data_IF_164961962851
#
_entry.id   IF_164961962851
#
_cell.length_a   1.000
_cell.length_b   1.000
_cell.length_c   1.000
_cell.angle_alpha   90.00
_cell.angle_beta   90.00
_cell.angle_gamma   90.00
#
_symmetry.space_group_name_H-M   'P 1'
#
loop_
_entity.id
_entity.type
_entity.pdbx_description
1 polymer ?
#
# COMPACT_ATOMS: atom_id res chain seq x y z
N UNK A 1 6.43 -21.73 -42.10
CA UNK A 1 5.83 -20.73 -41.82
C UNK A 1 6.68 -19.68 -42.04
N UNK A 2 7.21 -18.30 -42.56
CA UNK A 2 7.89 -17.50 -42.52
C UNK A 2 7.30 -16.34 -42.08
N UNK A 3 7.45 -15.17 -41.03
CA UNK A 3 7.34 -13.72 -41.38
C UNK A 3 8.56 -12.87 -40.66
N UNK A 4 8.24 -11.82 -41.92
CA UNK A 4 9.32 -11.03 -42.41
C UNK A 4 8.88 -10.07 -41.12
N UNK A 5 10.90 -9.25 -40.74
CA UNK A 5 10.74 -7.95 -40.92
C UNK A 5 10.41 -6.96 -41.73
N UNK A 6 10.35 -5.72 -40.80
CA UNK A 6 9.57 -4.72 -41.22
C UNK A 6 9.10 -3.72 -40.66
N UNK A 7 10.11 -2.59 -40.83
CA UNK A 7 11.17 -1.52 -41.13
C UNK A 7 10.58 -0.17 -40.41
N UNK A 8 11.60 0.38 -40.30
CA UNK A 8 12.24 1.64 -39.44
C UNK A 8 11.33 2.58 -40.41
N UNK A 9 10.61 3.88 -39.72
CA UNK A 9 10.22 5.06 -40.58
C UNK A 9 11.00 6.03 -38.83
N UNK A 10 11.79 7.26 -39.70
CA UNK A 10 12.50 7.93 -38.82
C UNK A 10 11.63 9.47 -38.34
N UNK A 11 12.45 10.39 -38.18
CA UNK A 11 12.58 11.80 -37.52
C UNK A 11 11.93 11.98 -37.99
N UNK A 12 11.05 13.33 -36.83
CA UNK A 12 10.46 14.42 -37.04
C UNK A 12 11.38 15.59 -36.03
N UNK A 13 11.81 16.76 -36.83
CA UNK A 13 12.64 17.79 -35.97
C UNK A 13 11.52 18.68 -35.74
N UNK A 14 11.80 19.66 -34.94
CA UNK A 14 10.91 20.85 -34.09
C UNK A 14 10.86 21.78 -33.23
N UNK A 15 12.62 22.41 -33.00
CA UNK A 15 13.00 23.38 -31.97
C UNK A 15 12.28 24.10 -31.79
N UNK A 16 11.38 24.73 -31.02
CA UNK A 16 11.17 26.27 -30.47
C UNK A 16 10.89 26.78 -29.30
N UNK A 17 12.15 27.58 -28.82
CA UNK A 17 12.35 28.04 -27.99
C UNK A 17 11.72 29.62 -27.68
N UNK A 18 10.96 29.70 -26.42
CA UNK A 18 10.40 31.08 -25.68
C UNK A 18 10.19 30.34 -24.63
N UNK A 19 11.30 31.61 -24.09
CA UNK A 19 11.34 32.20 -22.57
C UNK A 19 10.42 32.71 -22.06
N UNK A 20 9.78 32.95 -20.95
CA UNK A 20 8.95 34.20 -20.25
C UNK A 20 9.07 33.48 -18.64
N UNK A 21 10.02 34.70 -18.57
CA UNK A 21 9.96 34.62 -17.15
C UNK A 21 8.91 34.73 -15.94
N UNK A 22 8.85 33.77 -14.93
CA UNK A 22 7.85 33.77 -13.99
C UNK A 22 8.52 34.09 -12.64
N UNK A 23 8.32 35.05 -11.83
CA UNK A 23 8.66 35.54 -10.87
C UNK A 23 8.30 34.57 -9.82
N UNK A 24 9.11 33.67 -9.04
CA UNK A 24 9.41 32.33 -7.98
C UNK A 24 8.91 33.47 -6.83
N UNK A 25 7.75 33.45 -6.06
CA UNK A 25 7.58 33.73 -4.44
C UNK A 25 7.52 32.65 -4.32
N UNK A 26 9.11 32.66 -3.67
CA UNK A 26 9.71 31.98 -2.71
C UNK A 26 8.64 32.08 -1.41
N UNK A 27 7.41 31.34 -1.42
CA UNK A 27 6.53 30.78 -0.15
C UNK A 27 7.43 29.82 0.61
N UNK A 28 8.30 30.07 1.76
CA UNK A 28 8.41 28.67 2.32
C UNK A 28 7.45 28.32 2.76
N UNK A 29 7.51 27.19 2.40
CA UNK A 29 6.35 26.09 3.17
C UNK A 29 6.76 25.95 4.57
N UNK A 30 6.02 26.60 5.03
CA UNK A 30 6.31 25.84 6.49
C UNK A 30 5.65 24.90 6.84
N UNK A 31 6.63 23.71 6.79
CA UNK A 31 6.53 22.11 6.66
C UNK A 31 6.11 22.02 8.05
N UNK A 32 4.87 21.28 8.19
CA UNK A 32 4.38 20.70 9.44
C UNK A 32 5.55 19.60 9.68
N UNK A 33 6.60 19.73 10.45
CA UNK A 33 7.46 18.82 10.89
C UNK A 33 6.26 17.85 11.72
N UNK A 34 6.24 16.93 11.27
CA UNK A 34 5.24 15.91 12.14
C UNK A 34 6.12 15.38 12.36
N UNK A 35 6.93 15.02 13.33
CA UNK A 35 7.82 14.52 14.09
C UNK A 35 7.58 13.03 14.46
N UNK A 36 7.56 12.32 12.96
CA UNK A 36 7.31 10.75 13.61
C UNK A 36 8.09 9.98 14.23
N UNK A 37 7.40 10.06 15.68
CA UNK A 37 8.24 9.49 16.76
C UNK A 37 8.94 7.75 16.16
N UNK A 38 10.16 7.86 15.56
CA UNK A 38 10.50 6.36 15.32
C UNK A 38 10.03 4.84 16.61
N UNK A 39 9.89 4.22 16.76
CA UNK A 39 9.62 3.47 18.03
C UNK A 39 10.69 3.01 17.59
N UNK A 40 11.81 3.08 19.20
CA UNK A 40 12.74 2.64 19.53
C UNK A 40 12.85 0.68 19.79
N UNK A 41 13.32 0.05 18.68
CA UNK A 41 13.32 -1.13 19.03
C UNK A 41 14.72 -1.96 20.12
N UNK A 42 14.36 -2.46 20.36
CA UNK A 42 15.74 -3.16 21.40
C UNK A 42 16.39 -4.32 20.87
N UNK A 43 17.88 -4.01 20.92
CA UNK A 43 18.88 -5.38 20.60
C UNK A 43 17.83 -6.90 21.15
N UNK A 44 18.25 -7.34 19.77
CA UNK A 44 17.69 -8.71 20.06
C UNK A 44 16.11 -9.00 19.68
N UNK A 45 15.25 -8.02 19.40
CA UNK A 45 13.92 -7.60 19.04
C UNK A 45 13.81 -7.57 17.30
N UNK A 46 12.95 -7.55 17.26
CA UNK A 46 12.03 -7.62 16.08
C UNK A 46 10.71 -6.25 16.20
N UNK A 47 10.62 -5.41 15.42
CA UNK A 47 9.42 -4.22 15.37
C UNK A 47 8.93 -4.08 14.32
N UNK A 48 7.75 -3.63 13.93
CA UNK A 48 6.92 -3.23 12.75
C UNK A 48 5.85 -2.04 13.40
N UNK A 49 5.87 -1.31 12.14
CA UNK A 49 4.75 -0.45 12.07
C UNK A 49 4.50 -0.07 11.19
N UNK A 50 2.97 0.73 10.74
CA UNK A 50 2.89 1.43 9.44
C UNK A 50 3.12 2.66 9.90
N UNK A 51 3.33 3.45 8.42
CA UNK A 51 3.43 4.58 7.97
C UNK A 51 2.55 5.01 7.15
N UNK A 52 1.99 6.17 7.34
CA UNK A 52 0.59 6.69 6.28
C UNK A 52 1.21 8.35 5.95
N UNK A 53 0.89 8.57 4.66
CA UNK A 53 1.17 10.19 4.76
C UNK A 53 -0.28 11.08 4.74
N UNK A 54 -1.34 10.45 4.79
CA UNK A 54 -2.57 10.86 5.06
C UNK A 54 -3.66 9.88 6.36
N UNK A 55 -4.56 9.84 7.02
CA UNK A 55 -5.40 9.55 8.11
C UNK A 55 -6.82 9.83 7.50
N UNK A 56 -7.00 10.26 6.54
CA UNK A 56 -8.14 10.46 5.62
C UNK A 56 -7.98 10.01 4.23
N UNK A 57 -9.21 9.69 3.66
CA UNK A 57 -9.14 8.65 2.19
C UNK A 57 -10.79 9.19 1.72
N UNK A 58 -11.19 9.18 0.25
CA UNK A 58 -12.30 9.82 -0.06
C UNK A 58 -12.73 7.95 -0.56
N UNK A 59 -13.89 7.84 -0.45
CA UNK A 59 -14.61 6.64 -0.20
C UNK A 59 -13.92 5.78 -1.79
N UNK A 60 -14.19 4.56 -2.18
CA UNK A 60 -13.43 4.73 -3.54
C UNK A 60 -12.10 4.87 -4.01
N UNK A 61 -11.31 5.51 -3.09
CA UNK A 61 -9.92 5.61 -3.67
C UNK A 61 -8.99 4.84 -2.79
N UNK A 62 -8.17 4.73 -3.15
CA UNK A 62 -7.04 3.93 -2.81
C UNK A 62 -5.71 4.78 -1.76
N UNK A 63 -5.17 4.36 -0.21
CA UNK A 63 -4.52 4.79 0.60
C UNK A 63 -3.21 4.37 0.61
N UNK A 64 -1.83 4.98 0.17
CA UNK A 64 -0.72 3.65 -0.06
C UNK A 64 -0.06 4.35 1.47
N UNK A 65 0.29 3.19 1.87
CA UNK A 65 1.61 3.04 3.26
C UNK A 65 2.71 2.27 3.22
N UNK A 66 3.39 2.99 3.93
CA UNK A 66 4.43 1.78 3.70
C UNK A 66 4.62 0.98 5.67
N UNK A 67 4.84 -0.27 5.40
CA UNK A 67 5.24 -1.02 6.32
C UNK A 67 6.68 -1.03 6.66
N UNK A 68 7.34 -0.26 7.97
CA UNK A 68 8.50 -0.56 8.63
C UNK A 68 8.44 -1.67 9.08
N UNK A 69 9.82 -2.17 8.82
CA UNK A 69 10.09 -3.18 9.93
C UNK A 69 11.84 -3.51 10.31
N UNK A 70 12.17 -3.18 11.88
CA UNK A 70 13.16 -3.07 12.18
C UNK A 70 13.79 -4.34 12.91
N UNK A 71 14.75 -5.02 12.44
CA UNK A 71 14.84 -6.81 13.02
C UNK A 71 16.76 -6.83 12.37
N UNK A 72 16.24 -6.51 14.15
CA UNK A 72 17.63 -6.40 15.27
C UNK A 72 17.48 -7.80 16.16
N UNK A 73 16.81 -8.99 15.63
CA UNK A 73 17.07 -10.32 16.14
C UNK A 73 18.38 -11.02 16.11
N UNK A 74 19.00 -11.03 14.95
CA UNK A 74 20.76 -11.21 14.51
C UNK A 74 20.37 -12.07 13.31
N UNK A 75 19.36 -12.29 13.14
CA UNK A 75 19.40 -13.29 11.86
C UNK A 75 18.40 -12.34 10.95
N UNK A 76 18.51 -12.64 9.58
CA UNK A 76 17.39 -12.65 8.40
C UNK A 76 16.06 -13.48 8.95
N UNK A 77 14.58 -12.76 8.99
CA UNK A 77 13.69 -13.41 8.55
C UNK A 77 13.13 -14.04 7.26
N UNK A 78 12.98 -15.38 7.38
CA UNK A 78 12.91 -16.10 6.18
C UNK A 78 11.12 -16.47 6.05
N UNK A 79 9.94 -15.83 5.01
CA UNK A 79 8.85 -15.73 5.58
C UNK A 79 8.31 -16.16 3.93
N UNK A 80 7.82 -17.49 4.05
CA UNK A 80 6.51 -17.46 2.71
C UNK A 80 5.80 -16.07 1.96
N UNK A 81 5.81 -15.89 0.45
CA UNK A 81 5.55 -14.62 -0.03
C UNK A 81 4.43 -15.25 -0.98
N UNK A 82 3.56 -14.00 -0.86
CA UNK A 82 2.44 -14.58 -1.58
C UNK A 82 2.25 -13.67 -2.75
N UNK A 83 3.65 -13.16 -3.60
CA UNK A 83 3.83 -11.75 -4.34
C UNK A 83 4.40 -11.02 -3.82
N UNK A 84 4.00 -10.43 -2.64
CA UNK A 84 4.80 -9.85 -1.53
C UNK A 84 4.99 -10.40 -0.28
N UNK A 85 5.24 -9.52 0.78
CA UNK A 85 5.79 -9.59 2.32
C UNK A 85 4.46 -9.15 2.84
N UNK A 86 3.76 -8.06 2.23
CA UNK A 86 2.75 -7.10 3.25
C UNK A 86 2.20 -7.03 2.25
N UNK A 87 0.62 -7.12 3.06
CA UNK A 87 -0.39 -6.79 2.29
C UNK A 87 -1.44 -5.98 3.12
N UNK A 88 -2.03 -4.98 2.87
CA UNK A 88 -2.97 -4.06 3.22
C UNK A 88 -4.42 -3.87 3.22
N UNK A 89 -5.31 -3.55 4.19
CA UNK A 89 -6.81 -3.65 4.08
C UNK A 89 -7.55 -2.80 4.90
N UNK A 90 -8.64 -2.70 4.63
CA UNK A 90 -9.96 -1.83 6.18
C UNK A 90 -10.55 -2.82 7.03
N UNK A 91 -11.05 -2.61 8.33
CA UNK A 91 -10.97 -3.30 9.02
C UNK A 91 -12.18 -1.98 9.79
N UNK A 92 -13.58 -2.39 10.33
CA UNK A 92 -14.26 -2.14 10.92
C UNK A 92 -14.89 -3.22 11.79
N UNK A 93 -15.79 -2.84 12.89
CA UNK A 93 -16.48 -3.93 13.53
C UNK A 93 -17.86 -4.39 12.67
N UNK A 94 -18.07 -4.26 11.48
CA UNK A 94 -18.53 -4.80 10.79
C UNK A 94 -18.24 -5.51 9.55
N UNK A 95 -17.29 -4.78 9.40
CA UNK A 95 -16.17 -5.28 7.92
C UNK A 95 -14.91 -5.66 7.79
N UNK A 96 -14.03 -6.80 6.98
CA UNK A 96 -13.29 -7.07 7.57
C UNK A 96 -12.24 -7.65 6.13
N UNK A 97 -12.20 -6.31 4.92
CA UNK A 97 -10.89 -6.73 4.35
C UNK A 97 -9.67 -6.50 4.64
N UNK A 98 -9.59 -7.33 5.52
CA UNK A 98 -7.96 -7.29 5.48
C UNK A 98 -6.65 -7.90 4.55
N UNK A 99 -5.80 -7.75 4.94
CA UNK A 99 -4.85 -8.15 3.89
C UNK A 99 -5.08 -9.30 2.92
N UNK A 100 -5.36 -8.87 1.48
CA UNK A 100 -5.43 -10.01 0.57
C UNK A 100 -4.16 -9.70 -0.04
N UNK A 101 -4.13 -11.49 -0.53
CA UNK A 101 -2.89 -12.45 -1.14
C UNK A 101 -3.56 -12.87 -1.93
N UNK A 102 -2.77 -12.83 -3.07
CA UNK A 102 -3.32 -13.26 -4.72
C UNK A 102 -2.83 -14.43 -5.02
N UNK A 103 -1.55 -15.26 -4.41
CA UNK A 103 -1.16 -16.11 -5.33
C UNK A 103 0.11 -16.94 -4.38
N UNK A 104 0.13 -17.55 -3.51
CA UNK A 104 1.40 -18.28 -2.32
C UNK A 104 2.22 -19.05 -3.18
N UNK A 105 2.76 -18.83 -4.58
CA UNK A 105 3.63 -19.63 -5.18
C UNK A 105 4.97 -19.10 -5.34
N UNK A 106 5.10 -17.53 -4.71
CA UNK A 106 6.63 -17.41 -4.70
C UNK A 106 7.65 -17.95 -4.00
N UNK A 107 8.69 -17.30 -4.42
CA UNK A 107 9.98 -17.88 -3.69
C UNK A 107 9.96 -17.28 -1.83
N UNK A 108 10.52 -17.77 -0.92
CA UNK A 108 10.33 -17.67 0.44
C UNK A 108 10.94 -16.13 0.13
N UNK A 109 10.81 -15.20 0.64
CA UNK A 109 11.42 -13.67 0.62
C UNK A 109 11.87 -13.27 2.29
N UNK A 110 12.90 -12.77 2.11
CA UNK A 110 13.91 -12.31 3.48
C UNK A 110 13.21 -11.26 4.02
N UNK A 111 13.04 -11.18 5.24
CA UNK A 111 13.09 -9.59 6.05
C UNK A 111 14.63 -9.77 6.50
N UNK A 112 15.75 -8.80 6.03
CA UNK A 112 17.16 -8.59 6.08
C UNK A 112 17.18 -8.08 7.69
N UNK A 113 18.29 -7.93 8.50
CA UNK A 113 19.21 -7.34 9.32
C UNK A 113 18.65 -5.99 8.93
N UNK A 114 18.16 -5.12 10.21
CA UNK A 114 17.94 -3.58 10.18
C UNK A 114 16.84 -3.01 9.54
N UNK A 115 16.87 -1.76 9.29
CA UNK A 115 15.40 -1.30 8.71
C UNK A 115 15.21 -1.73 7.05
N UNK A 116 13.94 -2.44 7.00
CA UNK A 116 13.47 -2.43 5.88
C UNK A 116 11.98 -2.14 5.49
N UNK A 117 11.18 -1.65 4.46
CA UNK A 117 10.72 -0.66 4.08
C UNK A 117 9.44 -1.48 3.26
N UNK A 118 8.34 -1.35 3.15
CA UNK A 118 7.31 -2.23 2.02
C UNK A 118 6.21 -1.70 1.34
N UNK A 119 6.19 -0.95 0.13
CA UNK A 119 5.05 -0.35 0.27
C UNK A 119 3.65 -1.38 0.43
N UNK A 120 2.64 -0.28 0.92
CA UNK A 120 1.48 -1.71 0.84
C UNK A 120 0.36 -0.63 -0.01
N UNK A 121 -0.87 -0.97 -0.14
CA UNK A 121 -2.00 -0.60 -0.46
C UNK A 121 -3.17 -1.27 -0.24
N UNK A 122 -4.14 0.08 0.23
CA UNK A 122 -5.40 -0.44 0.90
C UNK A 122 -6.34 0.41 0.05
N UNK A 123 -7.51 -0.58 -0.22
CA UNK A 123 -8.49 -0.29 -1.24
C UNK A 123 -9.62 0.26 -0.31
N UNK A 124 -10.67 1.82 -0.63
CA UNK A 124 -11.89 1.99 0.13
C UNK A 124 -13.15 1.70 -0.60
N UNK A 125 -12.87 0.05 -1.39
CA UNK A 125 -13.85 -0.03 -2.02
C UNK A 125 -13.29 -1.77 -1.70
N UNK A 126 -14.91 -2.05 -1.59
CA UNK A 126 -15.11 -4.11 -1.75
C UNK A 126 -14.25 -4.47 -2.71
N UNK A 127 -13.63 -5.80 -2.48
CA UNK A 127 -13.42 -6.30 -3.92
C UNK A 127 -14.24 -7.29 -4.35
N UNK A 128 -14.90 -7.97 -4.10
CA UNK A 128 -16.14 -8.09 -4.51
C UNK A 128 -17.70 -7.66 -4.32
N UNK A 129 -18.83 -8.13 -4.87
CA UNK A 129 -19.98 -7.65 -4.73
C UNK A 129 -20.98 -8.93 -5.48
N UNK A 130 -22.50 -8.70 -5.04
CA UNK A 130 -23.39 -9.73 -5.91
C UNK A 130 -23.68 -11.18 -5.30
N UNK A 131 -22.84 -11.37 -4.11
CA UNK A 131 -23.37 -12.64 -3.31
C UNK A 131 -24.43 -13.09 -3.37
N UNK A 132 -25.74 -14.02 -3.74
CA UNK A 132 -26.52 -14.60 -3.22
C UNK A 132 -27.18 -14.54 -2.03
N UNK A 133 -26.76 -14.62 -1.23
CA UNK A 133 -26.92 -14.55 0.62
C UNK A 133 -26.11 -15.35 1.80
N UNK A 134 -24.50 -14.70 0.90
CA UNK A 134 -23.76 -14.40 2.10
C UNK A 134 -23.67 -12.90 2.53
N UNK A 135 -23.93 -12.79 4.00
CA UNK A 135 -24.24 -11.72 4.61
C UNK A 135 -23.40 -10.32 4.81
N UNK A 136 -22.33 -10.80 4.16
CA UNK A 136 -21.14 -10.47 4.17
C UNK A 136 -20.45 -9.51 2.92
N UNK A 137 -21.31 -9.49 1.87
CA UNK A 137 -20.46 -9.37 0.21
C UNK A 137 -21.91 -8.47 0.04
N UNK A 138 -21.49 -7.13 -0.34
CA UNK A 138 -22.74 -6.06 -0.58
C UNK A 138 -22.90 -6.64 -2.09
N UNK A 139 -24.42 -5.87 -2.25
CA UNK A 139 -24.83 -5.70 -3.86
C UNK A 139 -23.84 -4.73 -4.75
N UNK A 140 -23.48 -5.41 -5.95
CA UNK A 140 -23.21 -4.91 -6.97
C UNK A 140 -23.73 -3.30 -7.60
N UNK A 141 -23.12 -2.03 -7.10
CA UNK A 141 -24.06 -1.47 -8.16
C UNK A 141 -23.23 -0.93 -8.88
N UNK A 142 -24.42 -0.63 -10.11
CA UNK A 142 -23.72 -0.60 -11.59
C UNK A 142 -22.88 -2.13 -12.20
N UNK A 143 -23.07 -3.33 -11.78
CA UNK A 143 -22.57 -4.42 -11.93
C UNK A 143 -20.50 -4.41 -11.23
N UNK A 144 -20.35 -3.22 -10.65
CA UNK A 144 -19.35 -2.89 -9.72
C UNK A 144 -19.07 -3.48 -8.31
N UNK A 145 -18.09 -3.90 -7.80
CA UNK A 145 -18.14 -3.78 -6.05
C UNK A 145 -18.42 -1.91 -5.90
N UNK A 146 -19.38 -1.74 -4.60
CA UNK A 146 -19.25 -0.53 -4.29
C UNK A 146 -18.46 0.20 -3.59
N UNK A 147 -18.06 1.70 -3.49
CA UNK A 147 -17.26 1.91 -2.27
C UNK A 147 -17.17 1.24 -0.94
N UNK A 148 -16.47 1.51 -0.07
CA UNK A 148 -16.55 1.59 1.58
C UNK A 148 -17.30 2.98 1.92
N UNK A 149 -18.63 2.72 2.54
CA UNK A 149 -19.02 3.77 3.74
C UNK A 149 -18.17 4.38 4.30
N UNK A 150 -18.25 6.26 4.02
CA UNK A 150 -17.84 6.87 5.00
C UNK A 150 -17.85 6.03 6.65
N UNK A 151 -16.90 6.74 7.28
CA UNK A 151 -16.34 6.48 8.93
C UNK A 151 -14.84 6.21 8.92
N UNK A 152 -14.94 5.32 10.51
CA UNK A 152 -13.62 5.28 11.28
C UNK A 152 -13.36 3.93 10.89
N UNK A 153 -12.62 3.62 10.17
CA UNK A 153 -11.53 2.19 9.91
C UNK A 153 -9.95 2.40 10.59
N UNK A 154 -9.77 1.43 10.76
CA UNK A 154 -8.45 0.57 10.88
C UNK A 154 -7.79 0.12 9.64
N UNK A 155 -7.22 0.76 9.30
CA UNK A 155 -5.99 0.43 8.27
C UNK A 155 -5.12 -0.96 8.99
N UNK A 156 -5.06 -1.99 8.44
CA UNK A 156 -4.66 -3.41 8.77
C UNK A 156 -3.72 -3.65 7.83
N UNK A 157 -2.00 -4.10 8.17
CA UNK A 157 -0.95 -4.41 7.19
C UNK A 157 -0.81 -6.13 8.08
N UNK A 158 -0.24 -6.61 7.47
CA UNK A 158 0.09 -8.31 8.10
C UNK A 158 0.64 -8.97 6.48
N UNK A 159 1.57 -10.04 7.16
CA UNK A 159 1.43 -10.83 6.13
C UNK A 159 0.82 -12.25 6.12
N UNK A 160 0.64 -13.21 4.99
CA UNK A 160 0.09 -14.83 4.83
C UNK A 160 1.33 -15.74 5.94
N UNK A 161 2.73 -14.62 5.96
CA UNK A 161 4.00 -16.17 6.67
C UNK A 161 3.55 -15.20 8.83
N UNK A 162 3.06 -16.29 9.58
CA UNK A 162 3.17 -15.63 10.71
C UNK A 162 4.55 -15.11 11.11
N UNK A 163 5.79 -15.88 10.55
CA UNK A 163 7.18 -15.48 11.11
C UNK A 163 7.37 -13.74 11.08
N UNK A 164 6.41 -13.58 10.18
CA UNK A 164 6.49 -12.09 9.80
C UNK A 164 6.01 -11.13 11.03
N UNK A 165 6.89 -9.72 11.40
CA UNK A 165 6.28 -9.40 12.32
C UNK A 165 4.96 -8.62 12.45
N UNK A 166 4.10 -8.83 12.61
CA UNK A 166 2.49 -7.75 12.34
C UNK A 166 3.11 -6.42 13.05
N UNK A 167 2.66 -5.46 11.96
CA UNK A 167 2.65 -3.86 12.57
C UNK A 167 1.04 -3.75 12.77
N UNK A 168 1.29 -2.79 14.62
CA UNK A 168 0.06 -2.08 14.94
C UNK A 168 -1.07 -1.43 13.87
N UNK A 169 -2.12 -2.07 14.05
CA UNK A 169 -3.32 -0.98 13.12
C UNK A 169 -3.27 0.63 12.98
N UNK A 170 -3.86 1.29 12.16
CA UNK A 170 -3.98 2.81 12.15
C UNK A 170 -5.06 2.94 12.02
N UNK A 171 -5.39 3.91 12.80
CA UNK A 171 -6.88 4.77 12.48
C UNK A 171 -6.90 5.49 11.20
N UNK A 172 -8.02 5.35 10.32
CA UNK A 172 -8.19 6.24 9.35
C UNK A 172 -9.44 6.42 8.65
N UNK A 173 -9.86 7.66 8.67
CA UNK A 173 -11.36 7.78 8.26
C UNK A 173 -11.45 8.11 6.70
N UNK A 174 -12.99 7.48 6.57
CA UNK A 174 -13.39 7.34 5.05
C UNK A 174 -14.10 8.84 5.24
N UNK A 175 -13.95 9.07 3.89
CA UNK A 175 -14.99 10.09 3.86
C UNK A 175 -16.22 10.28 2.32
#
# INVERSE_FOLDING_TARGET
MRWRLGALIALMLGMVLAACGSTSVSTEPTTPSTSTTIPTVAEGSVGAWVEVTSTTIDAGNKLTATVVVVNHSGSPITVASCGAIYGAGFESDTIRLGPSFFTCLGPPQQIPLGESRWPVTASATYPWCGGSGVSETPACVDGRPPALAGGEYRLVAGSSDSRAPKPAPVIVNIR
#
